data_IF_535781634401
#
_entry.id   IF_535781634401
#
_cell.length_a   1.000
_cell.length_b   1.000
_cell.length_c   1.000
_cell.angle_alpha   90.00
_cell.angle_beta   90.00
_cell.angle_gamma   90.00
#
_symmetry.space_group_name_H-M   'P 1'
#
loop_
_entity.id
_entity.type
_entity.pdbx_description
1 polymer ?
#
# COMPACT_ATOMS: atom_id res chain seq x y z
N UNK A 1 4.28 7.44 16.45
CA UNK A 1 5.03 6.59 17.37
C UNK A 1 6.49 8.01 17.83
N UNK A 2 6.00 9.05 18.46
CA UNK A 2 7.14 9.97 18.88
C UNK A 2 7.72 10.00 20.31
N UNK A 3 7.31 8.69 21.29
CA UNK A 3 7.68 8.92 22.66
C UNK A 3 8.74 7.72 22.47
N UNK A 4 8.72 6.79 21.57
CA UNK A 4 9.68 5.58 21.80
C UNK A 4 11.15 6.22 20.97
N UNK A 5 12.09 6.95 21.90
CA UNK A 5 13.16 7.38 20.69
C UNK A 5 14.25 6.21 21.51
N UNK A 6 14.48 5.45 20.57
CA UNK A 6 15.38 4.07 20.66
C UNK A 6 16.81 4.73 20.41
N UNK A 7 17.67 5.75 20.93
CA UNK A 7 18.18 6.61 21.18
C UNK A 7 19.06 7.50 19.37
N UNK A 8 17.89 7.45 18.92
CA UNK A 8 17.78 8.39 17.44
C UNK A 8 17.21 10.13 17.73
N UNK A 9 18.10 10.80 17.14
CA UNK A 9 18.06 12.31 16.91
C UNK A 9 16.53 12.72 16.27
N UNK A 10 15.85 13.32 16.72
CA UNK A 10 14.79 13.56 16.21
C UNK A 10 14.17 14.90 16.31
N UNK A 11 13.27 15.52 15.66
CA UNK A 11 12.36 16.40 15.83
C UNK A 11 10.99 16.60 17.08
N UNK A 12 10.61 17.17 17.69
CA UNK A 12 9.36 17.26 18.65
C UNK A 12 8.35 16.72 18.28
N UNK A 13 7.29 15.82 18.14
CA UNK A 13 5.76 16.45 17.86
C UNK A 13 5.20 14.64 16.72
N UNK A 14 3.77 14.66 16.98
CA UNK A 14 3.59 13.77 15.86
C UNK A 14 3.98 13.09 14.72
N UNK A 15 4.56 13.87 14.28
CA UNK A 15 4.90 14.03 12.69
C UNK A 15 6.33 14.58 13.17
N UNK A 16 7.20 14.22 14.09
CA UNK A 16 8.54 14.76 14.22
C UNK A 16 9.46 13.30 13.54
N UNK A 17 9.61 12.99 12.62
CA UNK A 17 10.28 11.79 11.97
C UNK A 17 11.70 12.01 12.59
N UNK A 18 12.38 10.62 12.52
CA UNK A 18 13.62 10.39 12.74
C UNK A 18 14.13 11.43 11.81
N UNK A 19 15.56 11.85 12.57
CA UNK A 19 16.79 12.52 12.17
C UNK A 19 17.93 11.45 11.32
N UNK A 20 17.56 9.97 11.08
CA UNK A 20 18.47 9.37 11.05
C UNK A 20 17.85 9.18 9.39
N UNK A 21 19.20 9.39 8.81
CA UNK A 21 18.81 9.20 7.35
C UNK A 21 18.30 7.85 7.08
N UNK A 22 17.79 7.77 6.13
CA UNK A 22 17.14 6.47 5.23
C UNK A 22 19.23 6.04 4.53
N UNK A 23 19.95 5.15 5.30
CA UNK A 23 20.87 4.69 4.45
C UNK A 23 20.74 4.47 3.42
N UNK A 24 21.51 4.18 2.33
CA UNK A 24 21.06 3.71 0.93
C UNK A 24 21.89 2.14 0.55
N UNK A 25 20.82 1.15 1.18
CA UNK A 25 20.62 -0.19 1.31
C UNK A 25 19.61 -0.75 0.55
N UNK A 26 19.90 -1.52 -0.31
CA UNK A 26 19.11 -2.13 -0.82
C UNK A 26 18.60 -3.11 -0.12
N UNK A 27 18.83 -3.77 0.60
CA UNK A 27 16.94 -4.29 1.98
C UNK A 27 16.48 -3.10 1.98
N UNK A 28 16.42 -2.11 2.54
CA UNK A 28 15.77 -1.24 2.80
C UNK A 28 14.96 -0.71 1.59
N UNK A 29 15.46 -0.52 0.81
CA UNK A 29 14.64 -0.24 -0.21
C UNK A 29 14.24 -1.35 -0.82
N UNK A 30 13.82 -2.76 -0.99
CA UNK A 30 13.62 -3.63 -1.16
C UNK A 30 12.11 -3.95 -0.28
N UNK A 31 12.56 -3.75 1.01
CA UNK A 31 11.57 -3.95 2.09
C UNK A 31 9.85 -2.75 1.67
N UNK A 32 10.39 -1.34 1.20
CA UNK A 32 9.32 -0.39 1.11
C UNK A 32 8.84 -1.07 -0.18
N UNK A 33 9.74 -1.55 -1.22
CA UNK A 33 9.10 -1.85 -2.52
C UNK A 33 8.20 -3.29 -2.26
N UNK A 34 8.30 -4.29 -1.10
CA UNK A 34 7.79 -5.40 -1.06
C UNK A 34 6.48 -4.83 -0.64
N UNK A 35 6.57 -3.79 0.57
CA UNK A 35 5.26 -2.92 0.70
C UNK A 35 4.53 -2.73 -0.30
N UNK A 36 4.91 -1.96 -1.48
CA UNK A 36 4.27 -1.65 -2.55
C UNK A 36 3.53 -2.58 -3.18
N UNK A 37 4.62 -3.76 -3.51
CA UNK A 37 4.26 -4.86 -4.36
C UNK A 37 3.03 -5.79 -3.71
N UNK A 38 3.20 -6.14 -2.50
CA UNK A 38 2.35 -6.29 -1.74
C UNK A 38 0.82 -6.37 -1.68
N UNK A 39 0.62 -4.45 -1.38
CA UNK A 39 -0.95 -4.80 -1.74
C UNK A 39 -1.58 -4.79 -3.11
N UNK A 40 -0.62 -4.25 -4.33
CA UNK A 40 -0.30 -3.96 -5.47
C UNK A 40 -0.86 -5.78 -5.89
N UNK A 41 -0.06 -6.31 -5.75
CA UNK A 41 -0.45 -8.13 -6.13
C UNK A 41 -1.60 -8.22 -5.44
N UNK A 42 -2.30 -7.83 -4.26
CA UNK A 42 -3.18 -8.06 -3.82
C UNK A 42 -4.49 -7.71 -4.38
N UNK A 43 -4.65 -6.52 -4.82
CA UNK A 43 -5.46 -5.84 -5.23
C UNK A 43 -5.87 -6.86 -6.72
N UNK A 44 -4.49 -7.14 -7.54
CA UNK A 44 -4.36 -7.92 -8.55
C UNK A 44 -5.66 -8.97 -8.96
N UNK A 45 -4.37 -9.50 -7.89
CA UNK A 45 -5.37 -10.82 -7.75
C UNK A 45 -7.15 -11.09 -7.59
N UNK A 46 -7.53 -9.51 -6.49
CA UNK A 46 -9.10 -8.96 -6.69
C UNK A 46 -9.88 -9.01 -8.03
N UNK A 47 -8.90 -8.89 -9.04
CA UNK A 47 -9.66 -8.27 -10.40
C UNK A 47 -10.29 -9.21 -10.81
N UNK A 48 -11.63 -8.82 -11.80
CA UNK A 48 -11.95 -9.92 -12.63
C UNK A 48 -10.94 -10.64 -13.53
N UNK A 49 -10.39 -9.72 -14.31
CA UNK A 49 -9.23 -9.64 -15.25
C UNK A 49 -8.38 -11.21 -14.48
N UNK A 50 -7.85 -11.04 -13.48
CA UNK A 50 -7.37 -12.41 -12.60
C UNK A 50 -7.98 -13.76 -12.47
N UNK A 51 -9.22 -13.43 -11.90
CA UNK A 51 -10.31 -14.76 -12.01
C UNK A 51 -10.63 -15.09 -13.51
N UNK A 52 -11.13 -14.66 -14.22
CA UNK A 52 -10.72 -15.34 -15.95
C UNK A 52 -9.23 -16.27 -16.03
N UNK A 53 -8.29 -15.38 -15.77
CA UNK A 53 -7.10 -16.16 -15.91
C UNK A 53 -6.83 -17.52 -15.08
N UNK A 54 -6.95 -17.48 -13.82
CA UNK A 54 -7.07 -18.01 -13.17
C UNK A 54 -7.98 -19.38 -13.40
N UNK A 55 -9.12 -19.07 -14.65
CA UNK A 55 -10.40 -20.28 -14.65
C UNK A 55 -9.63 -20.70 -16.08
N UNK A 56 -8.75 -20.42 -16.74
CA UNK A 56 -8.48 -21.15 -18.03
C UNK A 56 -7.06 -21.96 -17.74
N UNK A 57 -6.89 -21.83 -16.27
CA UNK A 57 -5.51 -22.46 -16.07
C UNK A 57 -6.34 -24.20 -15.69
N UNK A 58 -5.28 -25.03 -16.37
CA UNK A 58 -5.27 -26.85 -16.01
C UNK A 58 -5.95 -26.98 -14.50
N UNK A 59 -6.76 -28.00 -14.56
CA UNK A 59 -7.11 -28.03 -13.06
C UNK A 59 -6.00 -28.42 -11.96
N UNK A 60 -4.73 -29.10 -12.80
CA UNK A 60 -3.86 -29.12 -12.05
C UNK A 60 -2.59 -28.23 -11.61
N UNK A 61 -3.03 -26.58 -11.85
CA UNK A 61 -2.81 -25.50 -11.44
C UNK A 61 -3.99 -25.17 -10.70
N UNK A 62 -4.85 -25.65 -10.19
CA UNK A 62 -5.99 -25.11 -8.96
C UNK A 62 -5.39 -24.34 -7.34
N UNK A 63 -6.00 -23.48 -7.17
CA UNK A 63 -6.00 -22.55 -5.67
C UNK A 63 -5.56 -23.95 -4.86
N UNK A 64 -4.59 -23.73 -4.14
CA UNK A 64 -4.62 -25.01 -3.30
C UNK A 64 -3.28 -25.47 -3.73
N UNK A 65 -2.99 -26.02 -4.80
CA UNK A 65 -1.79 -27.01 -5.48
C UNK A 65 -0.67 -25.87 -5.47
N UNK A 66 0.67 -27.26 -5.58
CA UNK A 66 1.58 -26.77 -5.22
C UNK A 66 2.09 -25.96 -6.87
N UNK A 67 1.60 -26.62 -7.72
CA UNK A 67 1.91 -25.85 -9.38
C UNK A 67 1.39 -24.05 -9.07
N UNK A 68 -0.21 -24.21 -8.24
CA UNK A 68 -0.48 -22.76 -8.16
C UNK A 68 0.20 -21.79 -7.28
N UNK A 69 0.73 -22.42 -6.26
CA UNK A 69 1.96 -21.59 -5.32
C UNK A 69 2.80 -21.35 -5.74
N UNK A 70 3.69 -21.66 -6.51
CA UNK A 70 4.70 -21.71 -7.49
C UNK A 70 4.24 -20.17 -8.56
N UNK A 71 2.97 -20.72 -9.55
CA UNK A 71 2.98 -19.56 -10.32
C UNK A 71 2.46 -18.04 -9.23
N UNK A 72 1.58 -18.52 -8.22
CA UNK A 72 2.01 -16.72 -7.55
C UNK A 72 2.88 -16.45 -6.97
N UNK A 73 4.00 -17.34 -6.41
CA UNK A 73 5.18 -16.90 -6.16
C UNK A 73 6.04 -16.06 -7.55
N UNK A 74 6.48 -16.87 -8.60
CA UNK A 74 6.69 -16.19 -9.87
C UNK A 74 6.33 -15.33 -10.43
N UNK A 75 4.61 -14.77 -9.91
CA UNK A 75 4.31 -13.77 -10.49
C UNK A 75 4.75 -12.41 -9.53
N UNK A 76 4.57 -12.62 -8.34
CA UNK A 76 5.07 -11.78 -7.39
C UNK A 76 6.24 -11.45 -7.20
N UNK A 77 7.32 -12.37 -7.47
CA UNK A 77 8.66 -11.58 -7.84
C UNK A 77 9.01 -11.03 -9.01
N UNK A 78 8.57 -11.32 -9.76
CA UNK A 78 8.30 -10.91 -11.32
C UNK A 78 7.59 -9.52 -11.27
N UNK A 79 6.66 -9.12 -10.23
CA UNK A 79 6.01 -7.86 -10.05
C UNK A 79 7.16 -7.10 -8.83
N UNK A 80 7.84 -8.07 -8.07
CA UNK A 80 8.61 -7.14 -7.45
C UNK A 80 10.11 -6.15 -8.15
N UNK A 81 10.56 -7.74 -9.50
CA UNK A 81 11.44 -7.29 -10.23
C UNK A 81 10.79 -5.95 -11.11
N UNK A 82 9.86 -5.91 -11.68
CA UNK A 82 9.32 -4.83 -12.44
C UNK A 82 9.59 -3.32 -11.82
N UNK A 83 9.07 -3.65 -9.87
CA UNK A 83 9.04 -2.01 -9.26
C UNK A 83 10.32 -1.85 -9.30
N UNK A 84 11.11 -2.39 -8.98
CA UNK A 84 12.66 -2.61 -9.00
C UNK A 84 13.24 -1.79 -9.86
N UNK A 85 12.33 -2.13 -11.52
CA UNK A 85 12.97 -1.90 -12.58
C UNK A 85 12.53 0.08 -12.70
N UNK A 86 10.87 -0.14 -12.47
CA UNK A 86 10.57 1.24 -12.85
C UNK A 86 10.74 2.06 -11.86
N UNK A 87 11.05 2.02 -10.40
CA UNK A 87 11.05 3.42 -9.63
C UNK A 87 12.83 3.52 -9.89
N UNK A 88 13.43 2.42 -10.69
CA UNK A 88 15.17 2.51 -10.46
C UNK A 88 15.19 3.47 -11.93
N UNK A 89 14.40 2.99 -12.79
CA UNK A 89 14.13 4.10 -13.80
C UNK A 89 13.95 5.26 -13.54
N UNK A 90 12.91 5.50 -12.78
CA UNK A 90 12.29 7.19 -12.45
C UNK A 90 13.50 7.49 -11.92
N UNK A 91 13.98 7.10 -10.56
CA UNK A 91 15.14 7.59 -10.12
C UNK A 91 16.49 7.81 -10.52
N UNK A 92 16.74 7.10 -11.93
CA UNK A 92 17.60 7.50 -12.97
C UNK A 92 17.41 8.54 -13.34
N UNK A 93 15.72 8.42 -13.69
CA UNK A 93 15.62 10.19 -14.58
C UNK A 93 16.18 10.80 -13.52
N UNK A 94 15.22 11.19 -12.44
CA UNK A 94 15.84 12.04 -11.03
C UNK A 94 16.75 12.32 -11.24
N UNK A 95 18.06 11.79 -10.83
CA UNK A 95 19.23 11.69 -10.46
C UNK A 95 19.99 12.58 -12.58
N UNK A 96 19.42 12.55 -13.65
CA UNK A 96 19.74 12.41 -14.70
C UNK A 96 19.47 14.24 -14.65
N UNK A 97 18.40 14.11 -14.63
CA UNK A 97 17.82 15.71 -14.90
C UNK A 97 18.11 16.80 -13.77
N UNK A 98 18.22 16.31 -12.34
CA UNK A 98 18.58 17.21 -11.35
C UNK A 98 20.13 17.33 -11.29
N UNK A 99 20.69 16.62 -12.05
CA UNK A 99 22.36 16.64 -11.58
C UNK A 99 22.62 16.14 -10.31
N UNK A 100 22.07 15.42 -9.60
CA UNK A 100 22.46 14.90 -8.60
C UNK A 100 23.57 14.36 -8.05
N UNK A 101 24.19 14.89 -7.18
CA UNK A 101 25.59 13.86 -7.13
C UNK A 101 25.43 12.31 -6.45
N UNK A 102 25.94 11.47 -6.58
CA UNK A 102 25.91 9.47 -5.81
C UNK A 102 25.69 9.19 -7.17
N UNK A 103 25.29 7.91 -6.43
CA UNK A 103 24.75 6.61 -7.16
C UNK A 103 23.12 6.48 -7.43
N UNK A 104 22.66 6.03 -8.28
CA UNK A 104 21.02 5.63 -8.89
C UNK A 104 20.45 5.01 -7.44
N UNK A 105 21.18 4.16 -6.79
CA UNK A 105 20.74 3.95 -5.53
C UNK A 105 20.48 4.90 -4.50
N UNK A 106 21.37 5.72 -4.53
CA UNK A 106 21.28 6.89 -2.98
C UNK A 106 19.83 7.62 -3.86
N UNK A 107 19.85 7.75 -4.75
CA UNK A 107 18.57 8.44 -5.43
C UNK A 107 17.00 8.14 -4.85
N UNK A 108 17.65 6.61 -5.15
CA UNK A 108 16.12 6.18 -4.67
C UNK A 108 16.11 5.84 -3.47
N UNK A 109 17.07 5.16 -2.67
CA UNK A 109 16.61 5.39 -1.45
C UNK A 109 16.16 6.38 -0.72
N UNK A 110 16.89 7.78 -1.05
CA UNK A 110 15.85 8.90 -0.75
C UNK A 110 14.76 9.35 -0.92
N UNK A 111 14.12 8.65 -2.44
CA UNK A 111 12.78 8.97 -2.73
C UNK A 111 11.62 7.94 -2.18
N UNK A 112 11.80 6.50 -2.01
CA UNK A 112 11.34 5.55 -2.15
C UNK A 112 10.49 5.64 -0.71
N UNK A 113 10.96 6.36 0.37
CA UNK A 113 10.36 6.59 1.59
C UNK A 113 8.90 7.71 1.31
N UNK A 114 9.09 8.11 0.48
CA UNK A 114 8.10 8.94 -0.51
C UNK A 114 6.56 8.10 -1.06
N UNK A 115 7.10 6.96 -0.92
CA UNK A 115 6.22 5.89 -1.13
C UNK A 115 4.94 5.54 -0.56
N UNK A 116 5.56 5.54 1.13
CA UNK A 116 5.12 4.82 2.36
C UNK A 116 3.67 5.29 2.36
N UNK A 117 3.92 6.76 2.50
CA UNK A 117 2.17 7.02 2.49
C UNK A 117 0.95 6.37 1.65
N UNK A 118 1.58 5.71 0.32
CA UNK A 118 0.56 5.62 -0.65
C UNK A 118 0.07 4.76 -0.74
N UNK A 119 1.49 3.60 -0.31
CA UNK A 119 1.45 2.10 0.40
C UNK A 119 0.81 1.46 1.49
N UNK A 120 0.57 2.89 2.42
CA UNK A 120 -0.50 2.67 3.47
C UNK A 120 -2.02 2.93 3.05
N UNK A 121 -2.25 4.03 2.76
CA UNK A 121 -3.49 4.72 2.25
C UNK A 121 -4.15 3.71 1.00
N UNK A 122 -3.51 3.21 0.57
CA UNK A 122 -3.55 1.91 -0.56
C UNK A 122 -3.71 0.52 0.67
N UNK A 123 -3.20 -0.07 1.46
CA UNK A 123 -3.72 -1.03 2.09
C UNK A 123 -4.98 -0.53 3.07
N UNK A 124 -5.13 0.44 3.44
CA UNK A 124 -6.37 1.11 4.61
C UNK A 124 -7.85 1.29 3.56
N UNK A 125 -7.20 1.36 2.44
CA UNK A 125 -8.29 1.58 1.22
C UNK A 125 -9.06 0.03 0.80
N UNK A 126 -7.94 -0.74 0.39
CA UNK A 126 -8.36 -2.00 0.26
C UNK A 126 -8.82 -2.85 1.18
N UNK A 127 -7.97 -2.42 2.31
CA UNK A 127 -9.11 -3.30 3.91
C UNK A 127 -10.06 -2.81 4.53
N UNK A 128 -10.34 -1.56 4.32
CA UNK A 128 -11.32 -1.15 4.91
C UNK A 128 -12.74 -1.64 5.33
N UNK A 129 -13.00 -2.11 3.79
CA UNK A 129 -14.40 -2.68 3.70
C UNK A 129 -14.32 -4.16 4.57
N UNK A 130 -12.95 -4.99 4.09
CA UNK A 130 -12.91 -6.07 4.52
C UNK A 130 -12.99 -5.95 6.42
N UNK A 131 -12.56 -5.00 7.01
CA UNK A 131 -12.02 -4.55 7.96
C UNK A 131 -13.63 -4.32 8.68
N UNK A 132 -14.28 -3.49 8.21
CA UNK A 132 -15.80 -3.16 8.05
C UNK A 132 -16.49 -4.29 8.59
N UNK A 133 -16.98 -4.95 7.48
CA UNK A 133 -18.18 -6.23 7.48
C UNK A 133 -17.46 -7.59 8.38
N UNK A 134 -16.23 -7.74 8.02
CA UNK A 134 -15.69 -9.37 9.27
C UNK A 134 -15.37 -8.48 10.63
N UNK A 135 -15.56 -7.18 10.73
CA UNK A 135 -15.02 -6.30 12.51
C UNK A 135 -16.09 -7.03 12.80
N UNK A 136 -17.92 -7.22 12.43
CA UNK A 136 -18.64 -7.85 13.24
C UNK A 136 -18.30 -8.43 13.42
N UNK A 137 -18.15 -9.61 13.02
CA UNK A 137 -17.83 -10.97 13.97
C UNK A 137 -17.24 -11.00 14.91
N UNK A 138 -16.72 -9.53 15.27
CA UNK A 138 -16.05 -9.74 16.65
C UNK A 138 -17.57 -9.72 18.00
N UNK A 139 -18.35 -8.84 17.26
CA UNK A 139 -19.75 -8.84 18.16
C UNK A 139 -20.15 -9.98 18.39
N UNK A 140 -20.79 -11.33 18.35
CA UNK A 140 -21.16 -12.43 18.73
C UNK A 140 -19.55 -12.98 19.19
N UNK A 141 -18.30 -13.17 18.95
CA UNK A 141 -17.64 -13.13 20.01
C UNK A 141 -16.94 -12.44 21.37
N UNK A 142 -17.26 -11.61 21.29
CA UNK A 142 -17.05 -10.79 22.85
C UNK A 142 -17.92 -11.08 23.56
N UNK A 143 -19.35 -11.49 22.85
CA UNK A 143 -20.63 -12.11 23.55
C UNK A 143 -19.79 -13.53 23.95
N UNK A 144 -19.78 -14.48 23.36
CA UNK A 144 -19.15 -15.94 23.81
C UNK A 144 -17.47 -15.99 23.66
N UNK A 145 -16.43 -15.41 24.13
CA UNK A 145 -15.36 -15.40 24.08
C UNK A 145 -14.98 -16.71 23.94
N UNK A 146 -15.44 -18.02 24.97
CA UNK A 146 -14.96 -18.94 25.24
C UNK A 146 -15.80 -20.05 24.44
N UNK A 147 -16.82 -19.63 23.62
CA UNK A 147 -17.71 -20.46 22.85
C UNK A 147 -18.53 -21.85 23.48
N UNK A 148 -18.23 -21.40 24.82
CA UNK A 148 -19.35 -22.46 26.04
C UNK A 148 -21.04 -22.15 25.51
N UNK A 149 -21.22 -23.37 25.78
CA UNK A 149 -22.64 -23.55 26.08
C UNK A 149 -23.54 -22.85 27.12
N UNK A 150 -22.74 -23.09 28.52
CA UNK A 150 -23.29 -22.38 29.20
C UNK A 150 -23.21 -21.09 30.11
N UNK A 151 -22.09 -20.42 29.22
CA UNK A 151 -21.82 -18.62 28.75
C UNK A 151 -23.25 -18.27 28.55
N UNK A 152 -23.09 -16.97 30.06
CA UNK A 152 -24.29 -16.01 29.83
C UNK A 152 -24.68 -15.06 28.40
N UNK A 153 -26.29 -16.05 27.93
CA UNK A 153 -26.73 -15.19 26.59
C UNK A 153 -26.61 -13.95 26.79
N UNK A 154 -25.64 -12.88 26.02
CA UNK A 154 -25.80 -11.65 26.22
C UNK A 154 -27.14 -10.87 24.99
N UNK A 155 -27.40 -9.53 25.13
CA UNK A 155 -28.47 -9.19 24.51
C UNK A 155 -27.77 -8.97 23.01
N UNK A 156 -28.42 -8.93 22.13
CA UNK A 156 -28.22 -8.22 20.95
C UNK A 156 -27.23 -7.29 21.09
N UNK A 157 -26.53 -6.83 20.08
CA UNK A 157 -25.85 -7.12 19.19
C UNK A 157 -24.60 -8.52 19.32
N UNK A 158 -24.19 -8.79 20.85
CA UNK A 158 -23.46 -9.69 21.74
C UNK A 158 -23.64 -10.90 21.75
N UNK A 159 -24.51 -11.24 20.57
CA UNK A 159 -24.85 -13.42 20.86
C UNK A 159 -25.23 -13.95 19.76
N UNK A 160 -25.09 -14.86 19.55
CA UNK A 160 -24.69 -15.79 18.56
C UNK A 160 -26.52 -15.42 17.64
N UNK A 161 -27.18 -14.99 17.65
CA UNK A 161 -28.21 -14.58 16.57
C UNK A 161 -27.79 -13.33 15.65
N UNK A 162 -26.66 -12.68 15.95
CA UNK A 162 -25.89 -11.64 14.82
C UNK A 162 -25.70 -11.86 13.83
N UNK A 163 -26.07 -11.25 12.97
CA UNK A 163 -26.06 -11.79 11.64
C UNK A 163 -24.77 -10.31 10.91
N UNK A 164 -24.02 -10.72 9.98
CA UNK A 164 -23.44 -10.19 9.53
C UNK A 164 -24.21 -9.22 8.57
N UNK A 165 -24.38 -8.00 8.29
CA UNK A 165 -24.53 -6.48 7.64
C UNK A 165 -23.63 -6.96 6.71
N UNK A 166 -23.44 -7.13 5.48
CA UNK A 166 -22.45 -6.97 4.13
C UNK A 166 -22.90 -5.72 3.65
N UNK A 167 -24.26 -4.97 3.90
CA UNK A 167 -24.34 -3.78 3.66
C UNK A 167 -24.46 -2.87 4.33
N UNK A 168 -23.92 -2.93 5.26
CA UNK A 168 -23.22 -2.21 6.52
C UNK A 168 -22.91 -0.50 6.24
N UNK A 169 -22.33 -0.18 5.11
CA UNK A 169 -22.02 0.87 4.70
C UNK A 169 -22.29 1.30 2.89
N UNK A 170 -23.02 2.30 2.23
CA UNK A 170 -23.41 2.21 1.07
C UNK A 170 -21.93 2.59 0.26
N UNK A 171 -21.32 1.46 -0.84
CA UNK A 171 -20.99 1.30 -1.75
C UNK A 171 -20.13 2.47 -2.17
N UNK A 172 -20.82 3.41 -2.74
CA UNK A 172 -20.84 4.93 -3.06
C UNK A 172 -20.09 5.51 -1.57
N UNK A 173 -20.40 5.19 -0.69
CA UNK A 173 -19.71 6.21 0.63
C UNK A 173 -18.30 5.44 0.98
N UNK A 174 -18.41 4.49 0.63
CA UNK A 174 -16.92 3.69 0.32
C UNK A 174 -15.71 4.00 -0.41
N UNK A 175 -16.32 4.24 -1.60
CA UNK A 175 -15.64 4.77 -2.80
C UNK A 175 -15.32 6.11 -2.68
N UNK A 176 -15.71 7.09 -1.92
CA UNK A 176 -15.80 8.73 -1.77
C UNK A 176 -14.88 8.35 -0.97
N UNK A 177 -14.64 7.64 0.30
CA UNK A 177 -13.51 7.76 1.41
C UNK A 177 -12.18 7.03 1.45
N UNK A 178 -12.01 6.27 0.27
CA UNK A 178 -11.56 5.44 -0.61
C UNK A 178 -10.50 6.70 -0.95
N UNK A 179 -11.17 7.45 -2.12
CA UNK A 179 -10.90 8.31 -2.77
C UNK A 179 -9.96 9.88 -2.85
N UNK A 180 -10.87 10.00 -1.22
CA UNK A 180 -10.38 10.96 -0.32
C UNK A 180 -9.04 11.06 0.46
N UNK A 181 -9.28 9.68 0.93
CA UNK A 181 -8.03 9.33 1.91
C UNK A 181 -6.51 8.86 0.88
N UNK A 182 -6.68 8.45 -0.45
CA UNK A 182 -5.72 8.32 -1.48
C UNK A 182 -5.26 9.87 -1.52
N UNK A 183 -6.05 10.57 -2.31
CA UNK A 183 -5.90 12.04 -2.24
C UNK A 183 -4.95 12.66 -1.03
N UNK A 184 -5.16 12.42 -0.06
CA UNK A 184 -4.27 12.87 1.50
C UNK A 184 -3.31 12.40 1.27
N UNK A 185 -2.89 10.98 1.41
CA UNK A 185 -1.38 10.30 1.64
C UNK A 185 -0.43 10.84 0.04
N UNK A 186 -1.63 10.66 -1.18
CA UNK A 186 -0.77 11.34 -2.23
C UNK A 186 -0.02 12.95 -1.88
N UNK A 187 -0.82 13.25 -1.06
CA UNK A 187 -0.21 14.78 -1.10
C UNK A 187 0.95 15.03 -0.11
N UNK A 188 0.60 14.32 1.09
CA UNK A 188 1.78 13.91 1.97
C UNK A 188 2.78 13.27 1.34
N UNK A 189 2.90 11.63 0.47
CA UNK A 189 4.12 11.59 -0.01
C UNK A 189 4.95 12.79 -1.07
N UNK A 190 4.24 13.37 -2.20
CA UNK A 190 4.69 14.38 -2.22
C UNK A 190 5.64 15.50 -1.89
N UNK A 191 4.92 15.62 -0.70
CA UNK A 191 5.45 17.15 0.26
C UNK A 191 7.10 16.08 1.04
N UNK A 192 6.54 14.98 0.80
CA UNK A 192 8.11 13.89 1.42
C UNK A 192 8.98 13.73 0.24
N UNK A 193 8.73 13.79 -1.21
CA UNK A 193 9.55 13.54 -2.32
C UNK A 193 10.09 15.29 -2.76
N UNK A 194 9.25 16.00 -2.58
CA UNK A 194 9.87 17.51 -2.79
C UNK A 194 11.02 17.90 -1.62
N UNK A 195 11.05 17.70 -0.27
CA UNK A 195 11.61 17.96 0.94
C UNK A 195 13.00 16.91 0.33
N UNK A 196 13.25 15.98 -0.43
CA UNK A 196 14.66 15.15 -0.87
C UNK A 196 14.71 16.22 -2.05
N UNK A 197 14.13 15.82 -2.79
CA UNK A 197 14.61 16.37 -3.77
C UNK A 197 15.69 18.09 -3.87
N UNK A 198 14.94 19.06 -3.82
CA UNK A 198 15.19 20.27 -2.70
C UNK A 198 16.45 20.45 -2.18
N UNK A 199 16.66 19.34 -0.89
CA UNK A 199 18.15 18.97 0.26
C UNK A 199 19.06 18.31 -0.83
N UNK A 200 18.82 17.45 -1.64
CA UNK A 200 19.57 16.34 -2.91
C UNK A 200 20.35 17.57 -3.83
N UNK A 201 19.45 18.66 -4.96
CA UNK A 201 20.10 19.00 -5.63
C UNK A 201 20.38 20.55 -5.74
N UNK A 202 21.61 21.34 -6.01
CA UNK A 202 22.22 22.05 -6.28
C UNK A 202 22.02 23.88 -5.81
N UNK A 203 20.60 23.39 -6.83
CA UNK A 203 19.98 24.99 -7.50
C UNK A 203 18.32 24.72 -7.53
N UNK A 204 17.18 25.70 -7.55
CA UNK A 204 16.16 25.82 -7.55
C UNK A 204 15.38 24.76 -9.05
N UNK A 205 16.29 25.14 -10.02
CA UNK A 205 16.34 25.25 -11.59
C UNK A 205 16.66 23.41 -11.76
N UNK A 206 17.41 22.79 -11.03
CA UNK A 206 17.47 21.36 -10.65
C UNK A 206 16.80 20.89 -9.98
N UNK A 207 16.45 20.93 -8.84
CA UNK A 207 15.18 20.72 -8.09
C UNK A 207 14.44 20.31 -8.81
N UNK A 208 13.55 21.46 -9.80
CA UNK A 208 12.18 21.14 -10.09
C UNK A 208 12.35 20.33 -11.15
N UNK A 209 13.58 20.44 -11.78
CA UNK A 209 13.60 19.16 -13.39
C UNK A 209 13.78 17.45 -12.75
N UNK A 210 14.58 17.47 -11.72
CA UNK A 210 14.33 16.36 -10.62
C UNK A 210 13.26 15.97 -10.27
N UNK A 211 12.28 16.45 -10.25
CA UNK A 211 11.11 16.83 -9.43
C UNK A 211 10.26 15.96 -10.45
N UNK A 212 9.96 16.78 -11.50
CA UNK A 212 8.89 15.97 -12.48
C UNK A 212 8.79 14.55 -13.08
N UNK A 213 10.50 13.40 -13.12
CA UNK A 213 10.23 12.32 -13.27
C UNK A 213 9.38 11.70 -11.85
N UNK A 214 10.00 12.04 -10.94
CA UNK A 214 9.36 11.25 -9.97
C UNK A 214 7.64 11.53 -9.78
N UNK A 215 7.57 12.73 -9.81
CA UNK A 215 5.79 12.68 -9.57
C UNK A 215 4.81 12.08 -10.69
N UNK A 216 5.63 12.02 -11.81
CA UNK A 216 4.70 11.48 -12.88
C UNK A 216 4.76 9.87 -12.46
N UNK A 217 5.31 9.41 -11.89
CA UNK A 217 5.69 7.82 -11.37
C UNK A 217 4.88 7.70 -10.61
N UNK A 218 5.01 8.95 -9.41
CA UNK A 218 3.74 8.72 -8.35
C UNK A 218 2.57 8.72 -8.68
N UNK A 219 1.89 9.06 -9.60
CA UNK A 219 0.70 9.56 -10.43
C UNK A 219 0.47 8.87 -11.42
N UNK A 220 0.94 7.55 -12.04
CA UNK A 220 0.54 6.72 -12.76
C UNK A 220 0.71 5.64 -11.68
N UNK A 221 1.54 5.20 -10.92
CA UNK A 221 0.90 4.55 -9.26
C UNK A 221 -0.37 4.72 -8.84
N UNK A 222 -0.40 6.18 -8.23
CA UNK A 222 -1.31 6.04 -7.90
C UNK A 222 -2.69 5.66 -8.18
N UNK A 223 -2.64 5.80 -9.91
CA UNK A 223 -3.84 6.09 -10.65
C UNK A 223 -4.14 4.51 -10.97
N UNK A 224 -3.26 3.70 -11.45
CA UNK A 224 -2.98 2.18 -11.17
C UNK A 224 -3.78 1.49 -9.76
N UNK A 225 -3.27 2.07 -8.52
CA UNK A 225 -3.75 1.93 -6.92
C UNK A 225 -5.27 2.16 -7.20
N UNK A 226 -5.94 3.40 -7.89
CA UNK A 226 -7.26 3.79 -7.74
C UNK A 226 -7.78 2.85 -8.87
N UNK A 227 -7.43 2.36 -9.87
CA UNK A 227 -7.63 1.60 -11.01
C UNK A 227 -7.61 -0.02 -10.47
N UNK A 228 -7.20 -0.31 -9.63
CA UNK A 228 -7.17 -1.58 -8.92
C UNK A 228 -8.41 -1.78 -7.72
N UNK A 229 -8.47 -0.55 -6.97
CA UNK A 229 -9.99 -0.27 -6.23
C UNK A 229 -10.76 -0.35 -6.87
N UNK A 230 -11.12 -0.09 -7.73
CA UNK A 230 -12.30 0.34 -8.61
C UNK A 230 -12.83 -1.37 -9.18
N UNK A 231 -11.65 -1.81 -9.35
CA UNK A 231 -11.99 -3.64 -10.53
C UNK A 231 -13.17 -4.16 -9.44
N UNK A 232 -13.34 -4.03 -8.34
CA UNK A 232 -14.35 -5.11 -7.49
C UNK A 232 -15.54 -4.22 -7.67
N UNK A 233 -16.15 -2.63 -7.02
CA UNK A 233 -16.83 -2.13 -7.42
C UNK A 233 -17.97 -2.40 -8.39
N UNK A 234 -16.95 -1.85 -9.93
CA UNK A 234 -17.85 -1.74 -11.03
C UNK A 234 -18.85 -3.25 -11.31
N UNK A 235 -18.23 -4.31 -11.02
CA UNK A 235 -19.27 -5.64 -11.55
C UNK A 235 -19.60 -6.53 -10.32
N UNK A 236 -19.94 -6.00 -9.06
CA UNK A 236 -20.80 -6.41 -7.84
C UNK A 236 -22.16 -5.28 -7.84
N UNK A 237 -22.83 -4.70 -9.11
CA UNK A 237 -23.67 -4.13 -8.74
C UNK A 237 -24.53 -4.92 -10.03
#
# INVERSE_FOLDING_TARGET
MGFFRFGALGNRGFLGGLKARFEPAVSRVTFVLLLLVSVSFDGLLATPAWKHAREQLPSSIAPGTAPYLLLTTLAFLGLLLFAWALFGGFAAAVRYQGRLDGRVIDVLAGLVPSLLPIAFGYLVAHNAEYLAINGELFLPLIGNPAGLTWWPRLHYPLNDSYEINKNLLPSSFVWYTQVALIILVHIAAVILAHDYVTRAARSVKQARRAEWPWIVDMVLYTMSSLWLLAQPLVKGG
#
